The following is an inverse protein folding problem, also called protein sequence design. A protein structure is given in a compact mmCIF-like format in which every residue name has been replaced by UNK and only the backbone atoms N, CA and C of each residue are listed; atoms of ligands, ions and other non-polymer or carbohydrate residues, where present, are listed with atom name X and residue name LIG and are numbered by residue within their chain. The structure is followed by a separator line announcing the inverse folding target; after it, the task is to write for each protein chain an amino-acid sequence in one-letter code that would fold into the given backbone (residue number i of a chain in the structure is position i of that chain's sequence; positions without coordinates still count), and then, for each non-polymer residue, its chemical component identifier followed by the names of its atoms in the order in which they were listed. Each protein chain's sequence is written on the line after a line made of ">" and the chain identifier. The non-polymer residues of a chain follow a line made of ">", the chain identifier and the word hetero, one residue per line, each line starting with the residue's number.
data_IF_432665943740
#
_entry.id   IF_432665943740
#
_cell.length_a   1.000
_cell.length_b   1.000
_cell.length_c   1.000
_cell.angle_alpha   90.00
_cell.angle_beta   90.00
_cell.angle_gamma   90.00
#
_symmetry.space_group_name_H-M   'P 1'
#
loop_
_entity.id
_entity.type
_entity.pdbx_description
1 polymer ?
#
# COMPACT_ATOMS: atom_id res chain seq x y z
N UNK A 1 9.01 28.94 -44.77
CA UNK A 1 7.48 27.65 -44.86
C UNK A 1 8.47 26.14 -44.35
N UNK A 2 9.86 25.90 -44.22
CA UNK A 2 10.09 25.28 -44.00
C UNK A 2 9.99 24.43 -42.67
N UNK A 3 10.20 25.63 -41.10
CA UNK A 3 9.84 25.01 -39.96
C UNK A 3 8.68 24.65 -39.78
N UNK A 4 7.57 25.20 -40.19
CA UNK A 4 6.35 24.87 -39.59
C UNK A 4 5.88 23.25 -40.67
N UNK A 5 6.85 23.01 -41.46
CA UNK A 5 6.28 21.47 -42.11
C UNK A 5 7.39 20.62 -41.06
N UNK A 6 8.07 21.04 -41.11
CA UNK A 6 9.29 19.97 -40.68
C UNK A 6 9.06 19.30 -39.01
N UNK A 7 7.43 20.50 -38.05
CA UNK A 7 7.14 20.75 -37.12
C UNK A 7 5.93 19.74 -37.35
N UNK A 8 5.04 19.88 -38.19
CA UNK A 8 4.31 19.10 -38.53
C UNK A 8 4.40 17.31 -39.19
N UNK A 9 5.17 17.22 -39.86
CA UNK A 9 5.60 15.93 -40.16
C UNK A 9 6.27 15.06 -38.75
N UNK A 10 7.22 15.88 -37.66
CA UNK A 10 7.17 14.84 -36.48
C UNK A 10 6.57 14.60 -35.72
N UNK A 11 5.40 15.55 -35.81
CA UNK A 11 4.47 15.80 -34.91
C UNK A 11 3.23 14.59 -35.52
N UNK A 12 3.91 14.11 -36.76
CA UNK A 12 2.95 12.82 -37.39
C UNK A 12 3.74 11.52 -37.68
N UNK A 13 5.03 11.58 -37.37
CA UNK A 13 5.76 10.34 -36.96
C UNK A 13 5.32 9.90 -35.53
N UNK A 14 6.10 10.62 -34.80
CA UNK A 14 5.47 11.18 -33.46
C UNK A 14 3.87 9.86 -32.86
N UNK A 15 3.32 10.35 -33.12
CA UNK A 15 1.59 9.35 -33.34
C UNK A 15 1.34 8.46 -34.26
N UNK A 16 2.29 8.23 -35.27
CA UNK A 16 2.53 6.64 -35.83
C UNK A 16 3.22 5.88 -34.61
N UNK A 17 4.72 5.97 -33.97
CA UNK A 17 5.23 5.14 -33.47
C UNK A 17 4.22 5.28 -31.82
N UNK A 18 3.67 6.33 -31.54
CA UNK A 18 2.88 6.16 -30.12
C UNK A 18 1.86 5.06 -30.97
N UNK A 19 1.26 4.91 -31.91
CA UNK A 19 0.17 4.47 -32.23
C UNK A 19 0.50 2.72 -32.45
N UNK A 20 1.43 2.27 -32.93
CA UNK A 20 2.64 1.10 -33.40
C UNK A 20 2.62 0.39 -31.58
N UNK A 21 3.41 1.62 -30.67
CA UNK A 21 3.46 1.11 -29.33
C UNK A 21 2.58 0.70 -28.65
N UNK A 22 1.70 1.60 -28.96
CA UNK A 22 -0.01 0.62 -28.05
C UNK A 22 -0.39 -0.33 -28.57
N UNK A 23 -0.36 -0.52 -30.18
CA UNK A 23 -0.64 -1.90 -30.48
C UNK A 23 0.02 -3.31 -30.17
N UNK A 24 1.56 -3.00 -30.48
CA UNK A 24 2.63 -3.76 -29.68
C UNK A 24 2.38 -4.02 -27.95
N UNK A 25 1.77 -3.24 -27.45
CA UNK A 25 1.49 -3.11 -25.70
C UNK A 25 0.00 -4.15 -25.78
N UNK A 26 -0.77 -3.93 -26.86
CA UNK A 26 -2.17 -4.81 -26.43
C UNK A 26 -1.71 -5.95 -27.25
N UNK A 27 -0.61 -6.60 -27.95
CA UNK A 27 -0.38 -7.99 -28.31
C UNK A 27 0.28 -8.51 -27.42
N UNK A 28 1.23 -7.69 -26.65
CA UNK A 28 1.59 -8.75 -25.24
C UNK A 28 1.04 -8.88 -24.18
N UNK A 29 0.21 -7.48 -24.17
CA UNK A 29 -0.89 -8.55 -23.26
C UNK A 29 -2.11 -8.98 -23.19
N UNK A 30 -2.00 -9.09 -24.34
CA UNK A 30 -3.51 -10.32 -25.08
C UNK A 30 -4.41 -11.15 -24.05
N UNK A 31 -3.15 -11.62 -23.16
CA UNK A 31 -3.25 -12.87 -22.21
C UNK A 31 -4.18 -12.20 -21.38
N UNK A 32 -4.04 -10.89 -20.52
CA UNK A 32 -4.71 -10.81 -19.71
C UNK A 32 -6.16 -10.43 -20.09
N UNK A 33 -7.11 -10.41 -18.76
CA UNK A 33 -8.74 -10.21 -18.75
C UNK A 33 -8.57 -8.46 -18.19
N UNK A 34 -8.93 -7.57 -19.41
CA UNK A 34 -9.44 -6.05 -19.46
C UNK A 34 -10.78 -5.92 -18.94
N UNK A 35 -9.82 -5.11 -18.03
CA UNK A 35 -11.23 -4.04 -17.27
C UNK A 35 -12.14 -3.52 -18.39
N UNK A 36 -13.50 -4.01 -17.56
CA UNK A 36 -14.69 -2.72 -18.95
C UNK A 36 -13.90 -1.32 -18.81
N UNK A 37 -14.19 -0.82 -20.35
CA UNK A 37 -13.67 0.82 -20.07
C UNK A 37 -14.66 1.84 -19.26
N UNK A 38 -15.34 1.12 -18.68
CA UNK A 38 -15.84 2.66 -17.61
C UNK A 38 -15.66 2.11 -16.33
N UNK A 39 -15.26 1.17 -16.16
CA UNK A 39 -14.57 0.47 -14.66
C UNK A 39 -13.10 1.29 -15.05
N UNK A 40 -12.37 1.22 -15.46
CA UNK A 40 -11.02 2.18 -15.39
C UNK A 40 -10.98 3.23 -15.07
N UNK A 41 -11.93 4.20 -15.18
CA UNK A 41 -12.26 5.14 -15.13
C UNK A 41 -12.03 6.41 -13.69
N UNK A 42 -12.77 5.31 -13.26
CA UNK A 42 -12.46 5.92 -11.55
C UNK A 42 -11.51 5.72 -10.47
N UNK A 43 -10.52 4.99 -10.70
CA UNK A 43 -9.03 3.92 -10.29
C UNK A 43 -8.19 3.91 -11.36
N UNK A 44 -8.11 4.41 -12.16
CA UNK A 44 -7.40 3.77 -13.54
C UNK A 44 -7.08 2.21 -13.65
N UNK A 45 -8.37 1.44 -13.22
CA UNK A 45 -7.80 -0.36 -13.67
C UNK A 45 -7.94 -0.29 -14.83
N UNK A 46 -7.44 -1.10 -15.35
CA UNK A 46 -7.18 -1.58 -16.71
C UNK A 46 -7.53 -2.99 -17.00
N UNK A 47 -6.50 -3.83 -16.63
CA UNK A 47 -6.75 -5.27 -16.29
C UNK A 47 -6.19 -5.74 -15.13
N UNK A 48 -6.30 -7.36 -15.56
CA UNK A 48 -5.72 -8.41 -14.20
C UNK A 48 -5.27 -9.44 -14.85
N UNK A 49 -4.14 -10.06 -14.11
CA UNK A 49 -3.62 -11.65 -14.47
C UNK A 49 -4.63 -12.33 -13.51
N UNK A 50 -5.27 -13.61 -13.60
CA UNK A 50 -5.65 -14.40 -12.97
C UNK A 50 -5.02 -14.78 -11.61
N UNK A 51 -3.66 -15.00 -12.15
CA UNK A 51 -2.44 -14.92 -10.79
C UNK A 51 -2.67 -14.25 -9.47
N UNK A 52 -3.09 -12.98 -9.91
CA UNK A 52 -3.45 -11.86 -9.04
C UNK A 52 -2.80 -10.43 -9.15
N UNK A 53 -2.34 -10.26 -10.05
CA UNK A 53 -1.96 -8.92 -10.70
C UNK A 53 -2.87 -8.39 -10.97
N UNK A 54 -2.44 -7.38 -10.64
CA UNK A 54 -3.75 -6.22 -11.19
C UNK A 54 -2.84 -4.88 -11.87
N UNK A 55 -3.28 -4.33 -13.09
CA UNK A 55 -2.76 -3.34 -13.82
C UNK A 55 -3.71 -2.15 -13.99
N UNK A 56 -2.90 -1.03 -13.96
CA UNK A 56 -3.81 0.17 -13.50
C UNK A 56 -2.77 1.53 -14.70
N UNK A 57 -3.73 2.68 -14.76
CA UNK A 57 -2.89 3.85 -14.98
C UNK A 57 -1.48 4.03 -15.35
N UNK A 58 -0.71 3.99 -16.23
CA UNK A 58 0.52 4.42 -16.46
C UNK A 58 1.67 3.43 -16.45
N UNK A 59 0.69 1.82 -16.50
CA UNK A 59 1.69 0.46 -16.65
C UNK A 59 1.75 0.42 -15.00
N UNK A 60 1.19 1.04 -14.00
CA UNK A 60 1.61 0.43 -12.62
C UNK A 60 1.05 -1.04 -11.90
N UNK A 61 1.77 -2.17 -11.95
CA UNK A 61 1.24 -3.03 -11.70
C UNK A 61 0.88 -3.47 -9.98
N UNK A 62 0.27 -4.57 -9.69
CA UNK A 62 -0.01 -4.48 -7.91
C UNK A 62 -0.38 -5.94 -7.92
N UNK A 63 0.60 -6.77 -7.07
CA UNK A 63 0.42 -8.07 -6.39
C UNK A 63 -0.17 -8.54 -5.12
N UNK A 64 -0.81 -8.59 -4.60
CA UNK A 64 -1.08 -8.66 -2.95
C UNK A 64 -0.69 -9.95 -2.95
N UNK A 65 0.04 -10.08 -1.59
CA UNK A 65 0.26 -11.64 -0.65
C UNK A 65 -0.27 -11.17 0.75
N UNK A 66 -0.73 -12.33 1.66
CA UNK A 66 -0.94 -12.48 2.93
C UNK A 66 0.02 -12.92 3.70
N UNK A 67 0.77 -12.08 4.74
CA UNK A 67 1.63 -12.23 5.66
C UNK A 67 1.08 -14.01 6.39
N UNK A 68 2.10 -14.72 6.39
CA UNK A 68 1.67 -16.11 7.19
C UNK A 68 2.91 -16.29 8.27
N UNK A 69 4.21 -15.51 8.07
CA UNK A 69 4.77 -15.53 8.73
C UNK A 69 4.89 -14.49 9.87
N UNK A 70 6.07 -13.73 9.45
CA UNK A 70 6.85 -12.21 10.66
C UNK A 70 7.01 -11.42 9.58
N UNK A 71 6.59 -10.18 9.89
CA UNK A 71 7.22 -9.13 8.88
C UNK A 71 8.67 -8.34 9.32
N UNK A 72 9.31 -9.24 10.43
CA UNK A 72 9.99 -8.49 10.66
C UNK A 72 11.49 -8.41 9.70
N UNK A 73 11.43 -9.38 8.49
CA UNK A 73 12.14 -9.55 7.29
C UNK A 73 11.93 -8.37 6.18
N UNK A 74 10.67 -7.16 6.31
CA UNK A 74 10.73 -6.76 5.58
C UNK A 74 11.69 -6.00 4.91
N UNK A 75 12.15 -5.04 5.88
CA UNK A 75 13.06 -3.91 5.48
C UNK A 75 14.31 -4.64 4.77
N UNK A 76 14.37 -5.76 4.86
CA UNK A 76 15.50 -6.80 4.47
C UNK A 76 15.31 -6.89 3.22
N UNK A 77 13.91 -7.14 3.24
CA UNK A 77 13.01 -7.56 1.66
C UNK A 77 13.33 -6.35 0.69
N UNK A 78 12.51 -5.26 1.36
CA UNK A 78 12.36 -4.04 0.86
C UNK A 78 13.85 -3.52 0.19
N UNK A 79 15.13 -4.26 0.35
CA UNK A 79 16.80 -3.59 0.18
C UNK A 79 16.54 -4.59 -0.87
N UNK A 80 15.87 -5.64 -0.91
CA UNK A 80 16.92 -6.98 -2.44
C UNK A 80 15.78 -7.02 -3.23
N UNK A 81 14.25 -6.96 -3.09
CA UNK A 81 12.97 -6.85 -4.13
C UNK A 81 13.57 -5.90 -4.98
N UNK A 82 13.32 -5.89 -5.98
CA UNK A 82 13.39 -4.74 -7.73
C UNK A 82 11.68 -3.94 -6.96
N UNK A 83 11.03 -4.46 -6.53
CA UNK A 83 9.47 -3.54 -6.27
C UNK A 83 9.69 -2.84 -5.50
N UNK A 84 8.52 -1.95 -5.71
CA UNK A 84 8.59 -1.62 -4.14
C UNK A 84 7.55 -2.41 -3.27
N UNK A 85 7.80 -1.97 -1.95
CA UNK A 85 7.31 -3.26 -1.17
C UNK A 85 6.18 -1.88 -0.48
N UNK A 86 4.80 -2.34 -0.27
CA UNK A 86 3.51 -2.18 0.29
C UNK A 86 3.38 -3.26 1.66
N UNK A 87 3.49 -2.72 2.96
CA UNK A 87 2.60 -3.69 3.92
C UNK A 87 1.53 -2.79 4.82
N UNK A 88 0.63 -3.43 4.55
CA UNK A 88 -0.69 -3.21 4.83
C UNK A 88 -1.06 -3.86 6.21
N UNK A 89 -1.40 -3.34 7.45
CA UNK A 89 -1.60 -4.69 8.78
C UNK A 89 -3.74 -3.52 8.84
N UNK A 90 -4.05 -4.55 9.19
CA UNK A 90 -5.30 -4.67 9.71
C UNK A 90 -5.63 -5.01 11.07
N UNK A 91 -5.68 -4.37 12.00
CA UNK A 91 -6.24 -4.45 13.90
C UNK A 91 -7.32 -4.46 13.65
N UNK A 92 -8.30 -5.26 14.63
CA UNK A 92 -9.79 -5.18 14.41
C UNK A 92 -10.00 -5.94 15.66
N UNK A 93 -10.80 -5.38 16.84
CA UNK A 93 -12.15 -5.56 17.75
C UNK A 93 -12.13 -6.82 17.08
N UNK A 94 -12.37 -8.24 17.76
CA UNK A 94 -13.29 -9.53 17.47
C UNK A 94 -14.36 -9.65 18.35
N UNK A 95 -15.02 -10.60 18.13
CA UNK A 95 -16.35 -10.51 19.33
C UNK A 95 -15.45 -11.43 20.74
N UNK A 96 -15.39 -10.44 21.82
CA UNK A 96 -14.71 -10.81 23.11
C UNK A 96 -13.90 -9.63 22.88
N UNK A 97 -12.73 -10.07 23.91
CA UNK A 97 -11.56 -9.38 24.47
C UNK A 97 -10.16 -9.98 23.52
N UNK A 98 -10.63 -10.68 22.75
CA UNK A 98 -9.56 -10.85 21.14
C UNK A 98 -9.58 -9.87 20.19
N UNK A 99 -8.20 -9.99 19.77
CA UNK A 99 -8.09 -8.83 18.71
C UNK A 99 -7.78 -10.05 17.42
N UNK A 100 -8.26 -9.48 16.51
CA UNK A 100 -7.75 -10.27 15.23
C UNK A 100 -6.88 -8.79 14.45
N UNK A 101 -5.30 -9.47 14.08
CA UNK A 101 -4.16 -8.55 13.22
C UNK A 101 -3.99 -9.54 12.21
N UNK A 102 -4.21 -8.69 10.89
CA UNK A 102 -3.54 -9.55 9.59
C UNK A 102 -3.23 -8.60 8.76
N UNK A 103 -2.06 -9.23 8.16
CA UNK A 103 -0.80 -8.14 7.47
C UNK A 103 -0.81 -8.69 5.73
N UNK A 104 -1.00 -8.09 5.23
CA UNK A 104 -0.86 -7.76 3.45
C UNK A 104 0.60 -7.73 3.47
N UNK A 105 1.02 -8.11 2.08
CA UNK A 105 2.40 -7.34 1.60
C UNK A 105 2.10 -6.90 0.08
N UNK A 106 2.12 -6.02 -0.53
CA UNK A 106 2.06 -5.53 -2.13
C UNK A 106 3.32 -5.49 -2.69
N UNK A 107 3.78 -6.22 -3.16
CA UNK A 107 4.62 -5.59 -4.65
C UNK A 107 4.65 -4.95 -5.73
N UNK A 108 4.90 -3.69 -5.76
CA UNK A 108 4.16 -2.38 -6.59
C UNK A 108 5.40 -2.52 -7.77
N UNK A 109 5.19 -2.61 -9.32
CA UNK A 109 6.39 -2.47 -10.37
C UNK A 109 5.39 -1.72 -11.68
N UNK A 110 6.60 -1.37 -12.61
CA UNK A 110 5.88 -0.27 -13.33
C UNK A 110 6.49 -0.84 -14.43
N UNK A 111 5.16 -1.30 -15.75
CA UNK A 111 5.98 -1.69 -16.60
C UNK A 111 4.68 -1.38 -17.92
N UNK A 112 4.91 -1.30 -19.31
CA UNK A 112 4.00 -1.65 -20.20
C UNK A 112 3.64 -2.68 -20.47
N UNK A 113 4.02 -3.65 -20.43
CA UNK A 113 4.32 -5.22 -21.06
C UNK A 113 4.35 -5.87 -19.58
N UNK A 114 3.54 -6.77 -19.39
CA UNK A 114 3.17 -8.04 -18.18
C UNK A 114 4.21 -9.07 -17.98
N UNK A 115 4.50 -9.20 -19.24
CA UNK A 115 5.77 -10.29 -18.90
C UNK A 115 7.06 -10.11 -17.91
N UNK A 116 7.99 -8.86 -18.18
CA UNK A 116 8.81 -8.19 -17.91
C UNK A 116 8.62 -8.14 -16.15
N UNK A 117 7.21 -7.79 -15.86
CA UNK A 117 6.96 -7.59 -14.61
C UNK A 117 6.15 -8.64 -13.94
N UNK A 118 5.88 -10.24 -14.49
CA UNK A 118 5.46 -11.04 -13.51
C UNK A 118 6.68 -11.60 -13.99
N UNK A 119 8.04 -11.79 -14.50
CA UNK A 119 8.90 -12.39 -13.81
C UNK A 119 9.50 -11.93 -12.91
N UNK A 120 9.17 -10.61 -13.17
CA UNK A 120 10.29 -9.52 -11.65
C UNK A 120 9.45 -9.83 -10.18
N UNK A 121 8.03 -10.18 -10.20
CA UNK A 121 7.14 -10.26 -9.54
C UNK A 121 7.49 -11.98 -9.05
N UNK A 122 7.64 -12.70 -9.60
CA UNK A 122 7.96 -14.24 -10.00
C UNK A 122 9.16 -14.19 -8.98
N UNK A 123 10.63 -13.56 -8.99
CA UNK A 123 11.41 -13.60 -8.48
C UNK A 123 11.48 -12.55 -6.90
N UNK A 124 10.57 -11.67 -6.98
CA UNK A 124 10.28 -10.43 -5.68
C UNK A 124 9.86 -11.70 -4.77
N UNK A 125 8.29 -12.08 -4.93
CA UNK A 125 7.98 -13.08 -4.42
C UNK A 125 9.02 -14.69 -3.65
N UNK A 126 10.12 -15.13 -4.15
CA UNK A 126 10.90 -15.44 -3.49
C UNK A 126 11.29 -15.06 -2.22
N UNK A 127 11.98 -14.01 -2.58
CA UNK A 127 12.74 -13.04 -1.28
C UNK A 127 11.58 -13.20 -0.76
N UNK A 128 10.79 -12.21 -0.90
CA UNK A 128 9.20 -12.47 0.09
C UNK A 128 9.07 -13.76 0.91
N UNK A 129 8.68 -14.68 0.49
CA UNK A 129 8.74 -15.66 0.76
C UNK A 129 9.74 -16.09 2.12
N UNK A 130 11.09 -16.51 1.77
CA UNK A 130 12.26 -16.78 2.46
C UNK A 130 12.01 -15.85 3.86
N UNK A 131 12.11 -14.01 3.77
CA UNK A 131 12.24 -13.37 4.65
C UNK A 131 11.33 -12.82 5.57
N UNK A 132 10.12 -13.39 4.94
CA UNK A 132 8.62 -12.75 5.78
C UNK A 132 7.71 -14.18 5.71
N UNK A 133 7.59 -15.04 4.75
CA UNK A 133 6.79 -15.77 4.93
C UNK A 133 4.86 -15.42 4.50
N UNK A 134 5.14 -15.21 3.09
CA UNK A 134 4.12 -14.96 2.49
C UNK A 134 3.43 -16.11 1.63
N UNK A 135 1.73 -15.86 1.62
CA UNK A 135 1.38 -16.59 0.43
C UNK A 135 0.28 -15.71 -0.68
N UNK A 136 1.28 -16.27 -1.91
CA UNK A 136 0.16 -15.82 -2.93
C UNK A 136 -1.31 -15.61 -2.94
N UNK A 137 -1.84 -14.63 -3.44
CA UNK A 137 -3.22 -14.42 -3.44
C UNK A 137 -4.00 -14.28 -5.23
N UNK A 138 -4.98 -15.00 -5.17
CA UNK A 138 -5.54 -14.81 -6.75
C UNK A 138 -6.11 -13.88 -6.29
N UNK A 139 -6.84 -13.27 -7.46
CA UNK A 139 -7.65 -12.21 -8.24
C UNK A 139 -9.32 -12.29 -7.04
N UNK A 140 -9.53 -13.19 -6.53
CA UNK A 140 -11.02 -13.10 -6.06
C UNK A 140 -10.61 -12.95 -4.22
N UNK A 141 -9.39 -13.52 -3.87
CA UNK A 141 -8.80 -13.46 -2.59
C UNK A 141 -8.76 -12.13 -1.94
N UNK A 142 -7.59 -11.42 -3.10
CA UNK A 142 -7.21 -10.08 -3.41
C UNK A 142 -8.43 -9.39 -3.02
N UNK A 143 -9.31 -9.22 -4.20
CA UNK A 143 -10.38 -8.41 -3.59
C UNK A 143 -11.32 -8.70 -2.74
N UNK A 144 -11.32 -10.03 -2.10
CA UNK A 144 -11.79 -10.14 -0.85
C UNK A 144 -10.94 -9.62 0.41
N UNK A 145 -9.57 -9.17 0.55
CA UNK A 145 -8.61 -8.31 1.08
C UNK A 145 -9.64 -7.12 1.11
N UNK A 146 -9.60 -6.63 -0.24
CA UNK A 146 -9.63 -5.08 -0.24
C UNK A 146 -11.55 -4.68 0.02
N UNK A 147 -12.11 -5.60 0.20
CA UNK A 147 -13.97 -5.82 0.59
C UNK A 147 -13.28 -5.41 1.87
N UNK A 148 -12.61 -6.24 3.09
CA UNK A 148 -12.26 -5.80 4.33
C UNK A 148 -11.60 -4.77 4.46
N UNK A 149 -11.18 -4.18 3.87
CA UNK A 149 -10.13 -3.19 4.47
C UNK A 149 -11.18 -1.55 4.13
N UNK A 150 -11.91 -1.59 3.24
CA UNK A 150 -12.64 -1.01 2.69
C UNK A 150 -14.34 -0.92 3.81
N UNK A 151 -14.50 -1.90 4.75
CA UNK A 151 -15.26 -1.83 5.36
C UNK A 151 -16.12 -2.90 4.78
N UNK A 152 -16.37 -3.35 3.67
CA UNK A 152 -17.45 -3.76 2.76
C UNK A 152 -17.58 -5.08 3.12
N UNK A 153 -17.56 -5.79 3.83
CA UNK A 153 -16.94 -7.15 4.74
C UNK A 153 -18.54 -8.35 3.76
N UNK A 154 -19.21 -7.70 4.27
CA UNK A 154 -20.61 -8.08 3.81
C UNK A 154 -21.22 -8.10 2.07
N UNK A 155 -20.26 -7.20 1.71
CA UNK A 155 -20.36 -7.63 0.31
C UNK A 155 -19.86 -8.87 -0.35
N UNK A 156 -20.58 -9.61 -1.68
CA UNK A 156 -20.14 -10.39 -2.01
C UNK A 156 -19.52 -10.38 -3.63
N UNK A 157 -18.29 -10.01 -4.18
CA UNK A 157 -18.04 -10.04 -5.48
C UNK A 157 -17.90 -11.25 -6.17
N UNK A 158 -17.83 -11.02 -6.94
CA UNK A 158 -18.13 -12.29 -8.44
C UNK A 158 -17.54 -11.59 -9.94
N UNK A 159 -16.36 -12.25 -9.52
CA UNK A 159 -15.27 -11.96 -10.82
C UNK A 159 -16.12 -12.00 -11.85
N UNK A 160 -16.74 -13.14 -12.76
CA UNK A 160 -17.47 -13.30 -13.43
C UNK A 160 -18.62 -12.65 -13.39
N UNK A 161 -19.21 -11.68 -12.36
CA UNK A 161 -20.42 -10.83 -12.65
C UNK A 161 -19.58 -9.85 -13.08
N UNK A 162 -18.93 -9.51 -12.49
CA UNK A 162 -17.75 -7.83 -12.98
C UNK A 162 -17.72 -7.89 -13.89
N UNK A 163 -17.01 -9.15 -14.69
CA UNK A 163 -16.36 -8.68 -15.91
C UNK A 163 -17.82 -8.61 -16.84
N UNK A 164 -18.59 -9.56 -17.14
CA UNK A 164 -20.17 -9.35 -17.39
C UNK A 164 -21.12 -7.92 -17.49
N UNK A 165 -21.09 -7.58 -16.33
CA UNK A 165 -21.67 -6.19 -15.96
C UNK A 165 -21.27 -5.10 -16.80
N UNK A 166 -19.78 -4.87 -16.71
CA UNK A 166 -19.18 -3.54 -17.50
C UNK A 166 -19.05 -2.85 -16.36
N UNK A 167 -19.18 -3.28 -15.20
CA UNK A 167 -19.19 -1.87 -13.58
C UNK A 167 -17.89 -1.74 -13.46
N UNK A 168 -18.21 -0.34 -13.09
CA UNK A 168 -16.55 0.26 -12.26
C UNK A 168 -16.02 -0.48 -10.87
N UNK A 169 -14.80 -1.00 -10.98
CA UNK A 169 -14.79 -1.93 -9.99
C UNK A 169 -14.17 -1.39 -8.45
N UNK A 170 -14.31 0.06 -8.57
CA UNK A 170 -14.32 0.86 -7.03
C UNK A 170 -15.84 0.99 -6.94
N UNK A 171 -16.65 1.56 -7.38
CA UNK A 171 -18.07 1.23 -7.18
C UNK A 171 -18.69 -0.11 -6.51
N UNK A 172 -17.99 -1.59 -6.98
CA UNK A 172 -18.78 -2.17 -6.72
C UNK A 172 -18.10 -3.21 -5.39
N UNK A 173 -16.60 -2.89 -5.03
CA UNK A 173 -15.77 -2.85 -4.01
C UNK A 173 -16.07 -2.19 -3.07
N UNK A 174 -15.79 -1.01 -3.39
CA UNK A 174 -15.94 0.31 -2.28
C UNK A 174 -17.42 0.90 -1.78
N UNK A 175 -17.99 1.15 -0.39
CA UNK A 175 -19.00 2.27 -0.31
C UNK A 175 -18.52 3.36 -0.70
N UNK A 176 -20.37 4.03 -0.65
CA UNK A 176 -20.00 5.16 -0.85
C UNK A 176 -18.79 6.13 0.39
N UNK A 177 -18.11 6.98 -0.28
CA UNK A 177 -16.92 7.52 0.44
C UNK A 177 -16.99 9.33 0.57
N UNK A 178 -17.92 9.46 1.31
CA UNK A 178 -18.50 11.07 1.67
C UNK A 178 -17.11 11.82 2.31
N UNK A 179 -16.44 12.50 1.20
CA UNK A 179 -14.88 13.49 2.17
C UNK A 179 -15.70 14.72 2.57
N UNK A 180 -14.92 14.71 4.17
CA UNK A 180 -14.93 15.84 4.92
C UNK A 180 -13.25 16.95 4.77
N UNK A 181 -13.62 17.66 5.34
CA UNK A 181 -11.88 18.33 5.55
C UNK A 181 -10.60 17.60 6.00
N UNK A 182 -11.23 17.27 6.96
CA UNK A 182 -10.46 16.17 8.38
C UNK A 182 -10.78 14.73 8.57
N UNK A 183 -11.96 14.61 8.01
CA UNK A 183 -12.30 13.41 8.19
C UNK A 183 -13.19 12.90 6.93
N UNK A 184 -13.47 11.65 6.91
CA UNK A 184 -14.71 10.95 5.88
C UNK A 184 -15.53 10.26 6.41
N UNK A 185 -16.33 9.71 5.97
CA UNK A 185 -17.82 8.77 6.27
C UNK A 185 -17.86 7.82 5.46
N UNK A 186 -17.71 6.71 6.13
CA UNK A 186 -18.15 5.10 4.65
C UNK A 186 -19.30 4.24 5.84
N UNK A 187 -20.51 3.89 5.34
CA UNK A 187 -21.41 3.20 5.53
C UNK A 187 -21.93 3.48 7.06
N UNK A 188 -21.99 4.73 7.53
CA UNK A 188 -22.27 5.56 8.61
C UNK A 188 -21.03 5.18 10.33
N UNK A 189 -20.29 4.95 9.52
CA UNK A 189 -18.64 5.12 10.28
C UNK A 189 -17.84 6.41 10.17
N UNK A 190 -17.07 6.79 10.72
CA UNK A 190 -16.48 8.00 10.89
C UNK A 190 -14.89 7.21 10.80
N UNK A 191 -14.17 7.83 9.59
CA UNK A 191 -12.76 7.50 9.53
C UNK A 191 -12.01 9.13 9.57
N UNK A 192 -10.79 8.45 9.80
CA UNK A 192 -9.54 9.38 9.67
C UNK A 192 -8.39 8.86 9.16
N UNK A 193 -8.14 9.57 8.38
CA UNK A 193 -6.44 9.26 7.67
C UNK A 193 -5.55 10.42 8.40
N UNK A 194 -4.04 9.91 8.90
CA UNK A 194 -3.44 10.55 9.06
C UNK A 194 -2.01 9.95 8.58
N UNK A 195 -0.89 10.84 8.41
CA UNK A 195 -0.06 10.67 8.12
C UNK A 195 1.39 10.18 9.04
N UNK A 196 2.13 9.88 8.85
CA UNK A 196 3.74 9.51 9.72
C UNK A 196 4.58 10.88 9.07
N UNK A 197 4.50 12.03 10.03
CA UNK A 197 5.14 12.73 9.49
C UNK A 197 6.78 13.03 9.74
N UNK A 198 6.81 12.31 11.00
CA UNK A 198 8.52 11.96 11.47
C UNK A 198 8.10 11.04 12.28
N UNK A 199 9.74 10.47 12.20
CA UNK A 199 10.54 8.75 12.56
C UNK A 199 11.17 9.23 13.85
N UNK A 200 11.10 8.29 14.83
CA UNK A 200 12.09 8.71 15.99
C UNK A 200 13.25 8.27 15.42
N UNK A 201 14.69 8.77 15.74
CA UNK A 201 16.13 7.74 15.77
C UNK A 201 16.03 6.42 16.39
N UNK A 202 15.43 6.26 17.08
CA UNK A 202 15.27 5.15 18.14
C UNK A 202 13.79 4.66 18.57
N UNK A 203 13.28 3.84 17.58
CA UNK A 203 11.67 3.85 18.10
C UNK A 203 11.54 2.27 18.96
N UNK A 204 10.88 2.86 19.80
CA UNK A 204 10.04 2.20 20.93
C UNK A 204 9.10 1.32 20.44
N UNK A 205 9.46 -0.49 20.27
CA UNK A 205 8.67 -1.35 19.20
C UNK A 205 7.23 -1.50 19.65
N UNK A 206 6.32 -0.39 20.69
CA UNK A 206 5.53 -0.85 21.32
C UNK A 206 3.81 -0.40 20.55
N UNK A 207 4.35 0.92 20.03
CA UNK A 207 3.43 2.12 19.77
C UNK A 207 2.58 1.56 18.48
N UNK A 208 2.87 0.69 17.86
CA UNK A 208 1.53 -0.03 17.14
C UNK A 208 0.66 -1.17 17.62
N UNK A 209 1.57 -1.92 19.05
CA UNK A 209 1.07 -3.09 19.10
C UNK A 209 -0.16 -2.20 20.35
N UNK A 210 0.08 -1.03 20.77
CA UNK A 210 -1.24 -0.84 21.38
C UNK A 210 -2.21 0.09 20.45
N UNK A 211 -2.45 0.10 19.32
CA UNK A 211 -3.60 0.28 18.57
C UNK A 211 -4.51 -0.75 18.73
N UNK A 212 -4.47 -1.86 18.92
CA UNK A 212 -5.79 -2.39 19.68
C UNK A 212 -6.36 -2.53 20.28
N UNK A 213 -5.89 -1.48 21.23
CA UNK A 213 -6.19 -1.15 22.71
C UNK A 213 -7.50 -0.01 22.15
N UNK A 214 -7.61 0.20 21.15
CA UNK A 214 -8.54 1.53 20.74
C UNK A 214 -9.93 1.00 20.33
N UNK A 215 -10.16 -0.10 20.32
CA UNK A 215 -11.66 -0.61 20.52
C UNK A 215 -11.96 -0.62 18.69
N UNK A 216 -11.35 -0.48 17.86
CA UNK A 216 -12.19 -0.01 16.47
C UNK A 216 -11.02 -0.17 15.29
N UNK A 217 -11.21 -0.75 14.23
CA UNK A 217 -10.81 -0.87 13.16
C UNK A 217 -9.68 -0.26 12.96
N UNK A 218 -8.09 -0.25 12.92
CA UNK A 218 -7.69 0.38 12.37
C UNK A 218 -6.42 -0.42 11.27
N UNK A 219 -6.16 0.50 10.41
CA UNK A 219 -5.42 0.41 9.32
C UNK A 219 -4.01 0.85 9.94
N UNK A 220 -2.70 -0.06 9.34
CA UNK A 220 -1.62 0.81 8.94
C UNK A 220 -0.92 0.40 8.35
N UNK A 221 0.06 1.39 7.13
CA UNK A 221 0.36 1.08 5.89
C UNK A 221 1.76 1.74 5.35
N UNK A 222 2.51 1.11 5.47
CA UNK A 222 3.86 1.55 5.03
C UNK A 222 4.45 1.33 3.39
N UNK A 223 4.44 2.00 2.99
CA UNK A 223 5.26 2.26 1.52
C UNK A 223 6.69 2.23 2.52
N UNK A 224 7.48 1.11 1.34
CA UNK A 224 8.88 1.23 1.68
C UNK A 224 9.57 0.97 0.19
N UNK A 225 10.53 1.69 0.07
CA UNK A 225 11.28 1.95 -1.25
C UNK A 225 12.84 2.25 -0.70
N UNK A 226 13.44 0.66 -1.85
CA UNK A 226 14.86 0.86 -1.61
C UNK A 226 15.82 2.25 -1.97
N UNK A 227 16.49 2.67 -1.54
CA UNK A 227 17.21 3.68 -1.78
C UNK A 227 18.11 3.30 -2.57
N UNK A 228 18.43 3.98 -4.14
CA UNK A 228 19.30 3.73 -5.13
C UNK A 228 21.08 3.92 -4.38
N UNK A 229 21.94 3.30 -4.41
CA UNK A 229 22.83 4.28 -4.26
C UNK A 229 23.49 5.93 -4.64
N UNK A 230 23.64 5.74 -5.42
CA UNK A 230 23.67 7.06 -6.01
C UNK A 230 22.66 8.31 -5.21
N UNK A 231 21.19 7.87 -4.85
CA UNK A 231 20.38 8.44 -3.77
C UNK A 231 21.03 8.55 -2.54
N UNK A 232 21.57 7.66 -1.94
CA UNK A 232 22.65 7.57 -0.90
C UNK A 232 23.64 8.78 -0.82
N UNK A 233 24.41 8.98 -1.69
CA UNK A 233 25.36 9.89 -1.88
C UNK A 233 25.21 10.90 -2.26
N UNK A 234 23.71 11.04 -2.24
CA UNK A 234 23.37 12.36 -2.87
C UNK A 234 22.77 12.98 -1.59
N UNK A 235 21.95 11.87 -0.63
CA UNK A 235 21.65 12.47 0.57
C UNK A 235 22.89 12.85 1.87
N UNK A 236 24.26 11.67 1.85
CA UNK A 236 25.04 11.91 2.86
C UNK A 236 25.71 13.64 2.28
N UNK A 237 26.02 13.69 1.00
CA UNK A 237 26.59 15.20 0.29
C UNK A 237 25.37 16.31 1.18
N UNK A 238 24.25 15.74 1.21
CA UNK A 238 23.18 17.00 2.05
C UNK A 238 23.40 17.19 3.47
N UNK A 239 23.71 16.62 3.88
CA UNK A 239 23.72 16.03 5.19
C UNK A 239 25.44 16.62 5.69
N UNK A 240 26.60 16.37 5.09
CA UNK A 240 27.64 17.14 4.48
C UNK A 240 27.51 18.78 5.00
N UNK A 241 26.83 19.02 3.90
CA UNK A 241 26.40 20.54 4.02
C UNK A 241 26.05 21.42 5.13
N UNK A 242 24.68 20.70 5.44
CA UNK A 242 23.99 20.83 6.38
C UNK A 242 25.02 20.83 7.76
N UNK A 243 25.51 19.66 8.18
CA UNK A 243 26.48 19.98 9.65
C UNK A 243 27.53 20.47 8.95
N UNK A 244 28.06 20.91 8.24
CA UNK A 244 29.29 21.28 7.83
C UNK A 244 30.69 20.69 8.43
N UNK A 245 30.58 19.28 7.84
CA UNK A 245 31.22 18.51 8.34
C UNK A 245 31.49 17.15 7.60
N UNK A 246 32.64 16.69 7.28
CA UNK A 246 32.82 15.17 6.55
C UNK A 246 32.11 14.16 7.55
N UNK A 247 31.42 13.52 6.91
CA UNK A 247 30.71 12.28 7.44
C UNK A 247 31.59 11.18 6.91
N UNK A 248 31.74 10.00 7.98
CA UNK A 248 32.34 8.96 7.25
C UNK A 248 31.24 8.02 6.92
N UNK A 249 30.99 7.60 5.51
CA UNK A 249 30.39 7.14 4.23
C UNK A 249 29.96 5.65 5.05
N UNK A 250 30.59 5.09 6.11
CA UNK A 250 29.98 3.54 6.43
C UNK A 250 29.95 3.37 7.64
N UNK A 251 29.74 5.17 8.54
CA UNK A 251 28.79 5.34 9.72
C UNK A 251 27.75 6.13 9.12
N UNK A 252 27.10 5.92 8.01
CA UNK A 252 25.64 6.59 8.14
C UNK A 252 25.10 5.58 7.87
N UNK A 253 24.13 5.07 8.82
CA UNK A 253 23.26 4.00 8.85
C UNK A 253 22.40 3.94 7.32
N UNK A 254 21.78 2.96 7.42
CA UNK A 254 21.59 2.23 5.87
C UNK A 254 19.74 2.71 5.82
N UNK A 255 19.47 3.45 5.12
CA UNK A 255 18.21 4.06 5.15
C UNK A 255 16.94 3.63 4.22
N UNK A 256 15.13 3.97 4.45
CA UNK A 256 14.72 3.73 2.93
C UNK A 256 13.93 5.11 2.83
N UNK A 257 13.16 4.81 2.18
CA UNK A 257 12.51 6.26 1.32
C UNK A 257 11.00 5.18 2.27
N UNK A 258 10.47 6.06 2.93
CA UNK A 258 9.29 5.39 4.08
C UNK A 258 7.94 6.52 3.55
N UNK A 259 6.42 5.96 3.88
CA UNK A 259 5.34 6.64 3.60
C UNK A 259 4.86 5.90 4.14
N UNK A 260 4.37 6.49 5.50
CA UNK A 260 3.96 5.32 6.81
C UNK A 260 1.95 6.31 6.66
N UNK A 261 1.43 5.44 6.90
CA UNK A 261 -0.06 6.29 7.22
C UNK A 261 -0.76 5.16 7.99
N UNK A 262 -1.49 6.22 8.79
CA UNK A 262 -2.68 5.32 9.46
C UNK A 262 -3.97 5.74 9.47
N UNK A 263 -5.05 4.95 9.41
CA UNK A 263 -6.71 5.27 9.19
C UNK A 263 -7.42 4.15 10.34
N UNK A 264 -8.15 4.81 10.96
CA UNK A 264 -9.68 4.31 11.89
C UNK A 264 -10.49 4.62 11.23
N UNK A 265 -11.65 3.93 11.66
CA UNK A 265 -13.18 3.69 11.77
C UNK A 265 -13.67 3.44 12.79
N UNK A 266 -14.83 4.61 13.19
CA UNK A 266 -15.46 4.42 14.39
C UNK A 266 -17.02 4.94 14.21
N UNK A 267 -17.56 4.55 15.04
CA UNK A 267 -18.82 4.44 15.14
C UNK A 267 -19.64 6.12 15.31
N UNK A 268 -19.11 7.34 15.55
CA UNK A 268 -19.49 8.77 16.06
C UNK A 268 -18.10 9.37 15.65
N UNK A 269 -18.60 11.04 15.51
CA UNK A 269 -17.94 12.07 15.41
C UNK A 269 -16.86 11.93 17.15
N UNK A 270 -17.67 12.13 18.24
CA UNK A 270 -16.82 12.18 19.27
C UNK A 270 -15.53 11.19 19.61
N UNK A 271 -16.97 9.58 19.64
CA UNK A 271 -15.31 8.78 19.39
C UNK A 271 -14.20 8.72 18.70
N UNK A 272 -14.34 9.34 17.22
CA UNK A 272 -13.39 9.75 16.39
C UNK A 272 -12.40 10.81 17.22
N UNK A 273 -12.94 12.24 17.54
CA UNK A 273 -11.84 13.03 18.80
C UNK A 273 -11.18 12.33 19.49
N UNK A 274 -11.63 11.45 20.39
CA UNK A 274 -10.84 10.49 21.54
C UNK A 274 -9.88 9.64 20.77
N UNK A 275 -10.48 9.09 19.91
CA UNK A 275 -9.37 8.10 19.17
C UNK A 275 -8.07 8.59 18.93
N UNK A 276 -8.02 9.76 17.63
CA UNK A 276 -7.67 10.70 17.44
C UNK A 276 -6.35 10.93 18.51
N UNK A 277 -7.29 11.77 19.52
CA UNK A 277 -6.11 12.12 21.06
C UNK A 277 -5.48 10.85 21.93
N UNK A 278 -6.27 9.65 21.89
CA UNK A 278 -5.40 8.44 22.28
C UNK A 278 -4.61 8.30 20.94
N UNK A 279 -4.36 8.47 19.77
CA UNK A 279 -3.25 7.95 18.80
C UNK A 279 -2.57 9.00 19.20
N UNK A 280 -2.68 10.50 19.08
CA UNK A 280 -1.28 11.41 19.02
C UNK A 280 -0.95 11.16 19.85
N UNK A 281 -1.39 10.61 21.29
CA UNK A 281 -0.59 10.01 22.84
C UNK A 281 0.67 8.95 22.49
N UNK A 282 -0.52 7.92 21.73
CA UNK A 282 0.30 6.99 21.63
C UNK A 282 2.15 6.81 20.69
N UNK A 283 2.02 7.56 19.84
CA UNK A 283 2.84 7.83 18.71
C UNK A 283 3.56 9.03 19.05
N UNK A 284 3.07 10.33 20.15
CA UNK A 284 4.06 10.74 20.58
C UNK A 284 5.05 10.39 21.57
N UNK A 285 4.24 9.57 22.54
CA UNK A 285 5.35 8.71 23.49
C UNK A 285 6.95 7.90 22.92
N UNK A 286 5.87 7.39 21.77
CA UNK A 286 7.07 6.37 21.25
C UNK A 286 8.02 7.05 20.22
N UNK A 287 7.77 8.63 20.35
CA UNK A 287 8.73 9.52 19.19
C UNK A 287 8.10 10.18 17.90
N UNK A 288 7.02 9.06 17.33
CA UNK A 288 6.48 9.08 16.53
C UNK A 288 6.07 10.74 16.07
N UNK A 289 5.96 11.62 15.21
CA UNK A 289 5.05 12.83 14.85
C UNK A 289 4.14 11.94 13.98
N UNK A 290 2.71 12.08 14.03
CA UNK A 290 1.43 11.90 13.02
C UNK A 290 0.61 13.33 12.75
N UNK A 291 -0.06 12.89 11.93
CA UNK A 291 -0.63 14.57 11.80
C UNK A 291 -2.16 13.93 10.38
N UNK A 292 -3.14 14.04 11.10
CA UNK A 292 -4.26 14.10 10.20
C UNK A 292 -4.40 14.97 8.73
N UNK A 293 -4.68 14.30 7.73
CA UNK A 293 -4.93 14.78 6.39
C UNK A 293 -5.99 15.43 5.93
N UNK A 294 -5.11 16.78 5.92
CA UNK A 294 -6.31 18.05 5.80
C UNK A 294 -6.93 17.92 4.45
N UNK A 295 -7.86 17.26 3.63
CA UNK A 295 -8.29 17.72 2.32
C UNK A 295 -7.43 16.59 1.90
N UNK A 296 -8.37 15.79 1.10
CA UNK A 296 -7.50 14.42 0.62
C UNK A 296 -7.81 13.16 1.22
N UNK A 297 -8.84 12.95 2.58
CA UNK A 297 -8.87 11.93 3.52
C UNK A 297 -9.22 11.14 2.22
N UNK A 298 -10.49 11.20 1.75
CA UNK A 298 -10.66 9.61 0.56
C UNK A 298 -9.93 8.91 -0.16
N UNK A 299 -8.78 10.14 -0.27
CA UNK A 299 -7.73 9.64 -1.18
C UNK A 299 -6.68 8.94 -0.54
N UNK A 300 -6.05 9.63 0.30
CA UNK A 300 -5.61 9.29 1.45
C UNK A 300 -5.55 7.49 1.86
N UNK A 301 -7.17 7.56 2.44
CA UNK A 301 -7.81 6.20 2.15
C UNK A 301 -6.91 4.95 1.76
N UNK A 302 -7.94 5.42 0.37
CA UNK A 302 -7.86 4.56 -1.01
C UNK A 302 -6.39 4.27 -0.89
N UNK A 303 -5.77 5.13 -0.65
CA UNK A 303 -3.92 4.94 -1.01
C UNK A 303 -3.55 4.01 -0.05
N UNK A 304 -3.97 3.78 0.88
CA UNK A 304 -3.22 2.62 2.40
C UNK A 304 -3.53 1.73 1.66
N UNK A 305 -5.51 1.09 0.86
CA UNK A 305 -5.06 -0.69 0.85
C UNK A 305 -4.11 -0.93 0.17
N UNK A 306 -4.45 -2.08 -0.33
CA UNK A 306 -3.44 -2.94 -0.49
C UNK A 306 -3.02 -2.97 -1.98
N UNK A 307 -4.26 -2.79 -2.69
CA UNK A 307 -3.82 -2.55 -4.27
C UNK A 307 -2.96 -0.81 -4.54
N UNK A 308 -3.73 -0.07 -3.50
CA UNK A 308 -3.04 1.40 -3.21
C UNK A 308 -3.76 1.79 -4.50
N UNK A 309 -4.87 2.03 -4.18
CA UNK A 309 -5.93 2.52 -5.63
C UNK A 309 -5.32 3.74 -5.92
N UNK A 310 -5.08 4.25 -5.46
CA UNK A 310 -4.38 6.35 -5.45
C UNK A 310 -2.77 5.93 -5.10
N UNK A 311 -2.26 7.10 -5.79
CA UNK A 311 -0.66 7.14 -5.23
C UNK A 311 -0.68 8.55 -4.32
N UNK A 312 -1.11 8.27 -3.18
CA UNK A 312 -1.13 9.63 -2.41
C UNK A 312 0.30 9.00 -1.16
N UNK A 313 1.00 10.18 -1.08
CA UNK A 313 2.35 9.64 -0.16
C UNK A 313 2.82 10.78 0.33
N UNK A 314 3.20 10.43 1.51
CA UNK A 314 4.66 11.58 2.24
C UNK A 314 5.76 10.66 2.50
N UNK A 315 6.82 10.89 1.37
CA UNK A 315 8.10 9.82 1.36
C UNK A 315 8.90 10.78 3.02
N UNK A 316 9.82 9.94 3.74
CA UNK A 316 10.71 10.17 4.70
C UNK A 316 11.97 9.34 4.40
N UNK A 317 12.96 9.77 4.73
CA UNK A 317 13.88 9.22 4.63
C UNK A 317 13.90 8.28 6.32
N UNK A 318 13.84 7.05 6.34
CA UNK A 318 14.03 6.48 7.83
C UNK A 318 15.41 5.58 7.86
N UNK A 319 15.81 5.62 8.79
CA UNK A 319 16.47 4.58 8.95
C UNK A 319 16.30 3.25 9.47
N UNK A 320 17.04 2.17 8.99
CA UNK A 320 16.58 0.55 8.42
C UNK A 320 16.11 0.14 10.17
N UNK A 321 17.23 0.53 10.94
CA UNK A 321 17.38 0.26 12.43
C UNK A 321 15.67 0.08 13.50
N UNK A 322 15.75 1.56 13.04
CA UNK A 322 14.17 2.41 13.37
C UNK A 322 12.85 1.45 12.81
N UNK A 323 12.97 1.01 11.16
CA UNK A 323 11.63 0.11 10.89
C UNK A 323 12.28 -1.01 11.07
N UNK A 324 13.02 -1.69 11.79
CA UNK A 324 13.11 -3.13 11.78
C UNK A 324 12.39 -3.09 12.79
N UNK A 325 12.94 -2.11 14.51
CA UNK A 325 11.59 -1.91 15.53
C UNK A 325 10.53 -2.08 15.31
N UNK A 326 9.62 -0.90 14.42
CA UNK A 326 8.42 -0.98 14.07
C UNK A 326 7.89 -2.19 13.45
N UNK A 327 8.92 -3.31 12.84
CA UNK A 327 8.41 -4.32 11.94
C UNK A 327 8.48 -5.38 12.70
N UNK A 328 8.43 -5.67 14.31
CA UNK A 328 8.75 -6.46 15.34
C UNK A 328 7.75 -8.05 15.24
N UNK A 329 6.65 -7.66 14.75
CA UNK A 329 5.40 -8.19 14.93
C UNK A 329 5.69 -10.01 14.09
N UNK A 330 5.05 -10.62 15.05
CA UNK A 330 4.46 -11.60 13.94
C UNK A 330 3.26 -12.03 13.92
N UNK A 331 2.43 -13.05 12.49
CA UNK A 331 1.20 -12.97 12.15
C UNK A 331 1.65 -14.61 12.20
N UNK A 332 0.28 -15.26 12.53
CA UNK A 332 0.26 -16.70 12.46
C UNK A 332 0.55 -18.06 13.05
N UNK A 333 1.45 -16.92 14.56
CA UNK A 333 1.43 -17.62 15.35
C UNK A 333 0.47 -18.33 16.35
N UNK A 334 -1.01 -18.40 16.12
CA UNK A 334 -1.96 -18.77 17.17
C UNK A 334 -2.79 -19.04 16.25
N UNK A 335 -3.26 -19.81 15.54
CA UNK A 335 -4.53 -20.61 15.10
C UNK A 335 -4.93 -21.75 16.12
N UNK A 336 -4.31 -22.14 17.25
CA UNK A 336 -4.90 -22.94 18.51
C UNK A 336 -5.66 -21.95 18.95
N UNK A 337 -5.87 -20.95 19.20
CA UNK A 337 -6.57 -20.20 20.08
C UNK A 337 -8.17 -19.85 19.69
N UNK A 338 -8.19 -20.23 18.22
CA UNK A 338 -9.51 -20.27 17.97
C UNK A 338 -10.14 -21.97 17.62
N UNK A 339 -9.81 -23.04 18.05
CA UNK A 339 -9.81 -24.29 18.29
C UNK A 339 -10.55 -24.52 19.27
N UNK A 340 -10.27 -23.97 20.63
CA UNK A 340 -10.59 -24.27 21.73
C UNK A 340 -12.63 -24.42 22.28
N UNK A 341 -13.15 -23.68 21.12
CA UNK A 341 -14.56 -23.44 21.54
C UNK A 341 -15.84 -24.65 20.30
N UNK A 342 -15.54 -25.28 19.92
CA UNK A 342 -16.05 -26.11 19.02
C UNK A 342 -15.94 -27.66 19.42
N UNK A 343 -16.10 -27.79 20.46
CA UNK A 343 -16.37 -28.96 21.30
C UNK A 343 -17.09 -28.70 22.54
N UNK A 344 -18.41 -28.10 22.79
CA UNK A 344 -18.96 -28.56 23.44
C UNK A 344 -20.46 -28.63 22.86
#
# INVERSE_FOLDING_TARGET
>A
MTKKKERVERSREERKAEKERKRLIKEANRMLISAPKKSANSMGFLSFDPSGAFCFDGGRWVKVFEVTGSIRGAVKAALKVKSRIRITERIAPAKGESHTARAFVSLIAEGDIYEPVREQFEADEVILQEMIGVRSLTVDEAIKVILMQLGGEKRSFSYASFVRAKRDLLKEISPEIVEERDHFQIEGSFGMSMFFMEYPDEASGDALSLLKELGCPVFVTFDLVGISDLDKEDYVRTLEKRYSRTLNRDSVQDFLNVSGQLTFLCDSKDAMEIIKKTVDTIFARAGFLISPVFGGQKDSFLSQISLGLLDYKNLRNVGVETMNEIFRREYGGNQNEVRADEDV
#
